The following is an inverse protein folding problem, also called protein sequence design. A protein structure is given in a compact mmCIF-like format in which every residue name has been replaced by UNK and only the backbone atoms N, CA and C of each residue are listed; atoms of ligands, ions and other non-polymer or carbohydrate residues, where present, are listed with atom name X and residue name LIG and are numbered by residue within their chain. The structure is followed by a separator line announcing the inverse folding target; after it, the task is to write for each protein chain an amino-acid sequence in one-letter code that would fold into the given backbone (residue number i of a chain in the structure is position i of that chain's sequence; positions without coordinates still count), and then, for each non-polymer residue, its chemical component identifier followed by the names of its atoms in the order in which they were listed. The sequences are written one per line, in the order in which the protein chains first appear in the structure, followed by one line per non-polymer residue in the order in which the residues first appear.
data_IF_067850836520
#
_entry.id   IF_067850836520
#
_cell.length_a   1.000
_cell.length_b   1.000
_cell.length_c   1.000
_cell.angle_alpha   90.00
_cell.angle_beta   90.00
_cell.angle_gamma   90.00
#
_symmetry.space_group_name_H-M   'P 1'
#
loop_
_entity.id
_entity.type
_entity.pdbx_description
1 polymer ?
#
# COMPACT_ATOMS: atom_id res chain seq x y z
N UNK A 1 -18.41 -23.79 5.25
CA UNK A 1 -17.44 -23.45 4.52
C UNK A 1 -17.57 -22.38 4.10
N UNK A 2 -16.81 -21.01 5.04
CA UNK A 2 -16.98 -19.37 4.52
C UNK A 2 -15.61 -19.53 3.93
N UNK A 3 -14.85 -20.43 2.98
CA UNK A 3 -13.49 -20.26 3.03
C UNK A 3 -12.87 -19.58 2.26
N UNK A 4 -13.51 -18.58 1.38
CA UNK A 4 -12.58 -17.64 0.82
C UNK A 4 -13.25 -16.75 0.27
N UNK A 5 -13.14 -15.56 1.26
CA UNK A 5 -13.94 -14.22 1.30
C UNK A 5 -13.04 -13.07 1.02
N UNK A 6 -12.92 -13.08 -0.24
CA UNK A 6 -11.61 -11.81 -0.69
C UNK A 6 -12.78 -10.38 -1.14
N UNK A 7 -11.43 -9.39 0.44
CA UNK A 7 -11.40 -8.18 0.32
C UNK A 7 -10.90 -7.51 -0.32
N UNK A 8 -11.24 -6.96 -1.44
CA UNK A 8 -10.73 -5.88 -2.16
C UNK A 8 -10.51 -4.17 -1.95
N UNK A 9 -9.52 -3.80 -1.67
CA UNK A 9 -9.41 -2.17 -1.44
C UNK A 9 -9.04 -1.49 -2.85
N UNK A 10 -10.46 -0.50 -2.78
CA UNK A 10 -9.87 0.51 -3.96
C UNK A 10 -9.22 1.60 -3.62
N UNK A 11 -7.77 1.64 -4.08
CA UNK A 11 -6.93 2.77 -3.68
C UNK A 11 -7.24 3.62 -4.51
N UNK A 12 -8.09 4.37 -5.30
CA UNK A 12 -8.28 5.02 -6.23
C UNK A 12 -9.25 5.77 -5.09
N UNK A 13 -10.35 5.38 -4.37
CA UNK A 13 -11.54 5.61 -3.70
C UNK A 13 -11.50 5.68 -2.17
N UNK A 14 -10.79 4.23 -1.81
CA UNK A 14 -10.86 3.93 -0.50
C UNK A 14 -9.48 4.27 0.07
N UNK A 15 -8.23 4.59 -0.46
CA UNK A 15 -7.11 4.09 -0.12
C UNK A 15 -6.71 4.99 1.07
N UNK A 16 -7.15 6.50 0.78
CA UNK A 16 -6.44 7.06 2.15
C UNK A 16 -7.35 6.82 3.94
N UNK A 17 -8.59 6.19 3.49
CA UNK A 17 -9.29 5.74 4.87
C UNK A 17 -8.83 4.32 4.92
N UNK A 18 -8.68 3.77 4.39
CA UNK A 18 -7.62 2.28 4.83
C UNK A 18 -6.52 2.77 5.07
N UNK A 19 -5.82 3.49 5.10
CA UNK A 19 -4.21 4.47 5.51
C UNK A 19 -4.28 4.93 6.26
N UNK A 20 -5.84 5.89 6.91
CA UNK A 20 -6.30 6.00 8.26
C UNK A 20 -6.10 5.20 9.34
N UNK A 21 -6.99 4.21 9.02
CA UNK A 21 -6.96 2.79 9.52
C UNK A 21 -6.24 2.25 9.89
N UNK A 22 -4.99 2.12 9.13
CA UNK A 22 -3.88 1.12 8.92
C UNK A 22 -2.70 1.76 9.73
N UNK A 23 -2.73 3.30 9.77
CA UNK A 23 -1.67 3.81 10.88
C UNK A 23 -2.66 4.42 12.23
N UNK A 24 -3.87 4.14 12.76
CA UNK A 24 -4.70 3.82 14.10
C UNK A 24 -3.81 2.42 14.22
N UNK A 25 -3.98 1.51 13.41
CA UNK A 25 -4.06 -0.53 13.75
C UNK A 25 -2.76 -0.11 14.62
N UNK A 26 -1.73 -0.06 13.87
CA UNK A 26 -0.09 0.22 13.81
C UNK A 26 0.42 0.65 15.05
N UNK A 27 -0.26 2.01 15.23
CA UNK A 27 0.11 2.81 16.61
C UNK A 27 -0.28 2.42 17.77
N UNK A 28 -1.59 1.55 17.95
CA UNK A 28 -2.58 1.18 18.46
C UNK A 28 -1.50 -0.13 19.29
N UNK A 29 -1.45 -0.74 18.06
CA UNK A 29 -0.66 -2.42 18.36
C UNK A 29 0.83 -2.12 19.17
N UNK A 30 1.82 -0.91 18.61
CA UNK A 30 3.09 -0.76 19.44
C UNK A 30 2.84 -0.57 20.55
N UNK A 31 1.41 0.00 21.58
CA UNK A 31 1.30 -0.09 22.91
C UNK A 31 0.65 -1.45 23.35
N UNK A 32 0.71 -1.71 22.76
CA UNK A 32 -0.68 -3.22 23.14
C UNK A 32 0.57 -4.10 23.97
N UNK A 33 0.05 -4.35 25.44
CA UNK A 33 0.98 -5.32 26.01
C UNK A 33 1.11 -6.80 25.81
N UNK A 34 -0.14 -7.13 24.61
CA UNK A 34 -0.24 -8.63 23.58
C UNK A 34 0.54 -8.77 22.53
N UNK A 35 1.17 -10.17 22.81
CA UNK A 35 2.33 -9.88 21.47
C UNK A 35 1.36 -10.03 20.41
N UNK A 36 0.32 -10.97 19.97
CA UNK A 36 -0.32 -11.25 18.73
C UNK A 36 -1.38 -10.16 18.41
N UNK A 37 -1.22 -8.60 19.14
CA UNK A 37 -1.57 -7.54 18.79
C UNK A 37 -0.80 -7.05 17.52
N UNK A 38 0.56 -6.74 18.45
CA UNK A 38 1.82 -6.63 17.25
C UNK A 38 2.19 -7.41 16.51
N UNK A 39 2.00 -8.91 16.14
CA UNK A 39 1.88 -9.63 14.95
C UNK A 39 1.07 -9.32 14.01
N UNK A 40 -0.67 -8.99 14.34
CA UNK A 40 -1.49 -8.56 13.28
C UNK A 40 -1.01 -7.08 12.40
N UNK A 41 -0.58 -6.15 13.59
CA UNK A 41 0.40 -5.24 12.63
C UNK A 41 1.26 -5.31 11.86
N UNK A 42 2.26 -6.00 12.31
CA UNK A 42 3.15 -6.43 11.23
C UNK A 42 2.56 -6.80 9.94
N UNK A 43 1.50 -8.05 10.33
CA UNK A 43 0.46 -8.81 9.27
C UNK A 43 0.13 -7.33 7.77
N UNK A 44 -0.45 -6.79 8.94
CA UNK A 44 -1.20 -5.22 8.16
C UNK A 44 -0.38 -4.78 7.24
N UNK A 45 0.85 -4.24 8.12
CA UNK A 45 1.62 -3.89 6.95
C UNK A 45 2.39 -4.66 5.71
N UNK A 46 2.35 -5.41 6.10
CA UNK A 46 2.90 -6.68 5.35
C UNK A 46 1.75 -6.30 3.61
N UNK A 47 0.64 -6.29 4.03
CA UNK A 47 -0.39 -6.32 3.27
C UNK A 47 -0.25 -5.46 2.49
N UNK A 48 -0.50 -4.08 3.00
CA UNK A 48 0.01 -2.87 2.21
C UNK A 48 1.01 -3.11 1.66
N UNK A 49 2.32 -3.67 1.92
CA UNK A 49 3.55 -3.91 0.67
C UNK A 49 3.27 -4.44 -0.30
N UNK A 50 2.70 -5.69 0.19
CA UNK A 50 2.37 -6.50 -1.32
C UNK A 50 1.42 -6.30 -2.10
N UNK A 51 0.19 -5.12 -1.74
CA UNK A 51 -0.33 -4.66 -2.62
C UNK A 51 0.12 -3.33 -3.25
N UNK A 52 1.03 -2.72 -2.56
CA UNK A 52 2.24 -2.38 -3.20
C UNK A 52 2.92 -2.50 -4.70
N UNK A 53 3.45 -3.90 -4.10
CA UNK A 53 4.05 -4.41 -5.24
C UNK A 53 3.40 -4.77 -6.68
N UNK A 54 1.95 -5.56 -6.44
CA UNK A 54 1.11 -6.00 -7.40
C UNK A 54 0.46 -4.98 -8.28
N UNK A 55 0.89 -3.19 -7.46
CA UNK A 55 0.27 -2.28 -8.24
C UNK A 55 1.51 -2.06 -9.10
N UNK A 56 2.55 -2.22 -8.58
CA UNK A 56 4.14 -1.72 -9.78
C UNK A 56 3.48 -2.48 -11.07
N UNK A 57 3.73 -4.21 -10.84
CA UNK A 57 3.50 -4.72 -11.61
C UNK A 57 2.69 -4.68 -12.77
N UNK A 58 1.27 -4.17 -12.18
CA UNK A 58 0.06 -4.15 -13.21
C UNK A 58 0.59 -2.57 -13.90
N UNK A 59 1.35 -1.83 -13.17
CA UNK A 59 1.80 -0.63 -13.34
C UNK A 59 2.58 -0.71 -15.06
N UNK A 60 3.91 -1.02 -14.67
CA UNK A 60 4.85 -2.00 -15.76
C UNK A 60 4.31 -2.81 -16.77
N UNK A 61 3.52 -3.52 -16.42
CA UNK A 61 2.43 -4.06 -17.81
C UNK A 61 1.65 -3.39 -18.97
N UNK A 62 1.05 -2.53 -17.90
CA UNK A 62 0.45 -1.15 -18.55
C UNK A 62 1.32 -0.38 -19.55
N UNK A 63 2.20 0.03 -18.92
CA UNK A 63 3.44 0.60 -20.00
C UNK A 63 4.51 -0.27 -21.12
N UNK A 64 4.29 -1.39 -20.45
CA UNK A 64 4.87 -2.13 -21.95
C UNK A 64 4.06 -2.26 -23.19
N UNK A 65 2.68 -2.15 -22.49
CA UNK A 65 1.76 -2.34 -23.46
C UNK A 65 1.37 -0.66 -24.12
N UNK A 66 1.70 0.29 -23.69
CA UNK A 66 1.89 1.33 -23.80
C UNK A 66 2.56 1.70 -24.99
N UNK A 67 3.78 1.33 -24.83
CA UNK A 67 5.36 1.39 -25.48
C UNK A 67 4.95 0.44 -26.82
N UNK A 68 4.54 -0.81 -26.88
CA UNK A 68 4.24 -1.44 -27.75
C UNK A 68 3.18 -1.87 -28.68
N UNK A 69 2.04 -1.14 -28.27
CA UNK A 69 0.81 -0.77 -28.96
C UNK A 69 0.77 0.08 -29.66
N UNK A 70 -0.87 0.11 -30.40
CA UNK A 70 -1.50 1.48 -31.20
C UNK A 70 -1.90 1.74 -29.94
N UNK A 71 -2.17 3.10 -29.07
CA UNK A 71 -2.30 3.47 -27.76
C UNK A 71 -2.65 5.18 -27.83
N UNK A 72 -3.78 5.02 -27.55
CA UNK A 72 -4.18 7.07 -27.99
C UNK A 72 -3.34 7.55 -26.53
N UNK A 73 -3.80 8.72 -27.01
CA UNK A 73 -2.65 10.04 -25.76
C UNK A 73 -3.68 10.21 -24.40
N UNK A 74 -4.76 9.68 -24.51
CA UNK A 74 -5.55 9.17 -23.28
C UNK A 74 -4.78 7.84 -22.26
N UNK A 75 -4.21 7.00 -23.01
CA UNK A 75 -4.02 6.22 -22.28
C UNK A 75 -2.20 6.06 -21.59
N UNK A 76 -2.15 6.62 -22.57
CA UNK A 76 -0.70 7.47 -22.16
C UNK A 76 -0.52 8.29 -21.08
N UNK A 77 -1.41 9.22 -20.73
CA UNK A 77 -2.07 10.03 -19.59
C UNK A 77 -2.55 9.16 -18.51
N UNK A 78 -3.25 8.07 -18.43
CA UNK A 78 -3.81 7.07 -17.32
C UNK A 78 -2.52 6.02 -16.88
N UNK A 79 -1.83 5.77 -18.03
CA UNK A 79 -0.46 4.77 -17.11
C UNK A 79 0.85 6.06 -16.53
N UNK A 80 1.09 7.12 -17.00
CA UNK A 80 1.21 8.81 -15.78
C UNK A 80 0.75 8.59 -14.40
N UNK A 81 -0.46 8.53 -15.02
CA UNK A 81 -1.50 8.94 -13.49
C UNK A 81 -1.72 7.29 -12.27
N UNK A 82 -1.28 6.29 -13.20
CA UNK A 82 -0.92 5.05 -11.84
C UNK A 82 -0.05 5.20 -11.60
N UNK A 83 1.26 5.63 -12.30
CA UNK A 83 2.77 5.73 -11.84
C UNK A 83 2.75 6.44 -10.37
N UNK A 84 2.11 7.76 -10.71
CA UNK A 84 2.27 9.06 -10.16
C UNK A 84 1.42 8.54 -8.86
N UNK A 85 0.31 7.85 -8.98
CA UNK A 85 -0.05 7.40 -7.40
C UNK A 85 0.58 6.41 -6.76
N UNK A 86 1.17 5.09 -7.38
CA UNK A 86 2.11 4.66 -6.95
C UNK A 86 3.36 5.05 -5.86
N UNK A 87 3.69 5.98 -6.32
CA UNK A 87 4.88 6.52 -5.57
C UNK A 87 4.09 7.61 -4.72
N UNK A 88 3.23 8.12 -4.85
CA UNK A 88 2.34 8.48 -3.46
C UNK A 88 1.72 7.75 -2.39
N UNK A 89 1.84 6.65 -2.96
CA UNK A 89 1.23 5.19 -1.52
C UNK A 89 2.91 5.13 -1.44
N UNK A 90 3.73 4.74 -2.41
CA UNK A 90 5.16 4.30 -1.54
C UNK A 90 5.83 5.48 -0.86
N UNK A 91 5.72 6.65 -1.07
CA UNK A 91 6.18 7.75 0.10
C UNK A 91 4.91 7.50 1.10
N UNK A 92 3.96 7.35 1.60
CA UNK A 92 3.34 7.32 2.80
C UNK A 92 3.47 5.72 3.40
N UNK A 93 3.91 4.55 2.62
CA UNK A 93 4.31 3.44 3.28
C UNK A 93 5.80 3.58 3.53
N UNK A 94 6.40 4.05 3.10
CA UNK A 94 8.01 4.96 3.65
C UNK A 94 8.00 5.40 4.65
N UNK A 95 6.87 6.55 4.94
CA UNK A 95 6.90 7.51 5.94
C UNK A 95 6.11 6.83 7.36
N UNK A 96 5.08 5.25 7.03
CA UNK A 96 4.77 4.20 7.65
C UNK A 96 5.89 3.55 8.46
N UNK A 97 6.94 3.17 8.00
CA UNK A 97 8.16 2.60 8.23
C UNK A 97 8.86 3.44 8.84
N UNK A 98 9.19 4.42 8.55
CA UNK A 98 10.82 5.17 8.85
C UNK A 98 9.85 5.75 10.55
N UNK A 99 8.71 5.68 10.57
CA UNK A 99 8.08 5.99 11.99
C UNK A 99 8.56 4.99 13.45
N UNK A 100 9.53 3.70 12.64
CA UNK A 100 10.20 2.41 13.59
C UNK A 100 11.88 2.92 13.98
N UNK A 101 12.11 3.67 13.09
CA UNK A 101 13.46 4.23 13.27
C UNK A 101 13.49 5.27 14.20
N UNK A 102 12.76 6.22 14.57
CA UNK A 102 12.72 7.25 15.50
C UNK A 102 12.66 6.31 16.91
N UNK A 103 11.94 6.03 17.00
CA UNK A 103 11.81 4.99 18.32
C UNK A 103 12.82 4.23 18.91
N UNK A 104 14.42 4.52 18.60
CA UNK A 104 15.54 3.75 19.48
C UNK A 104 16.90 4.69 19.91
N UNK A 105 16.12 6.22 19.67
CA UNK A 105 16.59 6.83 20.29
C UNK A 105 16.41 7.64 21.63
N UNK A 106 16.37 6.95 22.51
CA UNK A 106 15.62 7.25 23.99
C UNK A 106 15.50 6.65 24.92
N UNK A 107 16.67 6.31 25.74
CA UNK A 107 16.83 5.79 26.72
C UNK A 107 18.02 4.75 27.07
#
# INVERSE_FOLDING_TARGET
MLKDLEFSINLYTEGERFFDLLKVLIRDAKKSPWPHERERAIFAEGLLKKALETYEEAVKHAEEKVVSGFCTEEDKRLVKEMRRRLDYWRKKYEELSMEKVGSSCGM
#
